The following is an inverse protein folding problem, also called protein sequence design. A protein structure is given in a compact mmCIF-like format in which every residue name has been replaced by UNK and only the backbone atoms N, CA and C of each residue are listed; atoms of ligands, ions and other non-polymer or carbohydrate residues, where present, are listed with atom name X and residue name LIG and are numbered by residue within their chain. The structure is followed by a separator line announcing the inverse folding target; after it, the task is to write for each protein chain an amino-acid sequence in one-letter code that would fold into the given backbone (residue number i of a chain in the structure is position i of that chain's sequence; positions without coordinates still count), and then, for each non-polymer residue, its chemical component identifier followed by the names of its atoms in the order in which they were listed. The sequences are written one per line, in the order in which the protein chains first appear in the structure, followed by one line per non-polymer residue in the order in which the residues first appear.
data_IF_358153506275
#
_entry.id   IF_358153506275
#
_cell.length_a   1.000
_cell.length_b   1.000
_cell.length_c   1.000
_cell.angle_alpha   90.00
_cell.angle_beta   90.00
_cell.angle_gamma   90.00
#
_symmetry.space_group_name_H-M   'P 1'
#
loop_
_entity.id
_entity.type
_entity.pdbx_description
1 polymer ?
#
# COMPACT_ATOMS: atom_id res chain seq x y z
N UNK A 1 -10.08 -32.42 23.74
CA UNK A 1 -10.53 -32.02 22.56
C UNK A 1 -11.05 -30.75 21.85
N UNK A 2 -10.13 -30.24 21.32
CA UNK A 2 -10.58 -29.44 20.40
C UNK A 2 -11.43 -28.95 19.58
N UNK A 3 -13.02 -28.49 19.18
CA UNK A 3 -13.90 -28.60 18.59
C UNK A 3 -13.30 -28.07 17.33
N UNK A 4 -13.28 -29.01 15.94
CA UNK A 4 -12.90 -28.37 14.77
C UNK A 4 -13.79 -28.14 13.95
N UNK A 5 -14.44 -26.66 14.60
CA UNK A 5 -14.96 -26.19 13.50
C UNK A 5 -14.43 -24.52 13.29
N UNK A 6 -13.88 -24.09 11.99
CA UNK A 6 -13.69 -23.59 11.25
C UNK A 6 -12.08 -23.84 10.88
N UNK A 7 -11.89 -23.67 9.49
CA UNK A 7 -11.58 -23.21 8.73
C UNK A 7 -11.57 -23.23 7.13
N UNK A 8 -12.72 -23.54 7.11
CA UNK A 8 -13.18 -23.88 5.46
C UNK A 8 -13.19 -22.66 4.81
N UNK A 9 -14.11 -21.39 5.54
CA UNK A 9 -14.76 -20.26 4.43
C UNK A 9 -13.65 -19.24 4.42
N UNK A 10 -12.92 -19.16 5.32
CA UNK A 10 -11.70 -18.33 5.13
C UNK A 10 -10.64 -18.90 4.22
N UNK A 11 -10.13 -19.92 3.79
CA UNK A 11 -9.84 -20.72 2.93
C UNK A 11 -10.11 -20.19 1.70
N UNK A 12 -11.68 -20.66 1.37
CA UNK A 12 -12.50 -20.20 0.19
C UNK A 12 -12.53 -18.75 -0.16
N UNK A 13 -12.84 -17.42 1.05
CA UNK A 13 -12.56 -16.02 0.34
C UNK A 13 -10.52 -15.83 -0.28
N UNK A 14 -10.31 -16.60 0.26
CA UNK A 14 -8.82 -15.68 -0.03
C UNK A 14 -8.30 -16.82 -1.38
N UNK A 15 -8.74 -17.85 -1.53
CA UNK A 15 -8.87 -18.57 -2.83
C UNK A 15 -9.66 -17.43 -3.69
N UNK A 16 -11.06 -17.15 -3.57
CA UNK A 16 -11.64 -16.68 -4.83
C UNK A 16 -11.17 -14.84 -4.91
N UNK A 17 -10.86 -14.46 -3.93
CA UNK A 17 -9.90 -13.03 -4.05
C UNK A 17 -8.72 -13.58 -5.20
N UNK A 18 -7.88 -14.37 -4.67
CA UNK A 18 -6.64 -14.71 -5.88
C UNK A 18 -6.87 -15.07 -6.98
N UNK A 19 -8.31 -15.37 -7.11
CA UNK A 19 -8.93 -16.05 -8.75
C UNK A 19 -9.15 -14.82 -9.27
N UNK A 20 -10.58 -14.06 -8.93
CA UNK A 20 -10.21 -12.77 -9.12
C UNK A 20 -9.48 -11.65 -9.98
N UNK A 21 -8.17 -12.00 -9.01
CA UNK A 21 -7.65 -11.43 -9.37
C UNK A 21 -6.52 -11.16 -10.21
N UNK A 22 -6.73 -12.85 -10.76
CA UNK A 22 -5.86 -13.46 -11.50
C UNK A 22 -6.73 -13.43 -13.06
N UNK A 23 -7.50 -13.60 -12.92
CA UNK A 23 -8.97 -12.99 -13.66
C UNK A 23 -8.78 -11.48 -14.65
N UNK A 24 -8.78 -10.83 -13.72
CA UNK A 24 -8.23 -9.05 -14.02
C UNK A 24 -7.18 -9.09 -14.73
N UNK A 25 -6.23 -9.57 -14.67
CA UNK A 25 -4.86 -9.72 -14.57
C UNK A 25 -5.00 -10.35 -16.80
N UNK A 26 -5.16 -11.72 -16.69
CA UNK A 26 -5.49 -12.23 -17.79
C UNK A 26 -6.36 -11.06 -18.69
N UNK A 27 -7.49 -11.04 -18.34
CA UNK A 27 -8.77 -10.57 -19.16
C UNK A 27 -7.70 -9.15 -20.18
N UNK A 28 -7.03 -8.35 -20.18
CA UNK A 28 -6.51 -7.47 -20.56
C UNK A 28 -7.18 -6.08 -20.52
N UNK A 29 -8.19 -6.00 -19.71
CA UNK A 29 -9.51 -4.91 -19.86
C UNK A 29 -8.45 -3.43 -19.38
N UNK A 30 -7.05 -3.57 -19.40
CA UNK A 30 -6.63 -2.52 -18.76
C UNK A 30 -6.06 -1.96 -20.34
N UNK A 31 -6.35 -0.66 -20.75
CA UNK A 31 -5.95 0.19 -22.03
C UNK A 31 -4.44 0.49 -21.45
N UNK A 32 -3.69 0.88 -22.70
CA UNK A 32 -2.12 1.68 -22.41
C UNK A 32 -2.21 2.32 -21.47
N UNK A 33 -2.42 2.07 -20.17
CA UNK A 33 -1.34 3.26 -19.34
C UNK A 33 -0.36 2.66 -18.79
N UNK A 34 0.53 3.07 -18.43
CA UNK A 34 1.67 3.11 -18.03
C UNK A 34 1.98 2.06 -16.99
N UNK A 35 2.05 0.74 -17.51
CA UNK A 35 2.22 -0.74 -16.35
C UNK A 35 3.31 -0.30 -14.89
N UNK A 36 2.62 0.47 -14.41
CA UNK A 36 3.92 0.17 -13.26
C UNK A 36 4.00 -1.34 -12.64
N UNK A 37 5.25 -1.90 -12.95
CA UNK A 37 5.04 -3.06 -12.90
C UNK A 37 4.93 -3.40 -11.50
N UNK A 38 3.82 -3.65 -10.72
CA UNK A 38 3.31 -5.08 -9.56
C UNK A 38 4.31 -6.40 -9.56
N UNK A 39 5.82 -5.76 -9.70
CA UNK A 39 6.50 -7.25 -9.67
C UNK A 39 5.76 -8.21 -8.37
N UNK A 40 4.61 -9.09 -8.41
CA UNK A 40 4.02 -10.03 -7.74
C UNK A 40 5.24 -11.30 -7.59
N UNK A 41 5.16 -11.75 -6.12
CA UNK A 41 6.19 -12.68 -5.29
C UNK A 41 6.28 -13.91 -5.48
N UNK A 42 7.72 -14.53 -5.48
CA UNK A 42 8.03 -15.72 -5.32
C UNK A 42 8.86 -15.95 -4.06
N UNK A 43 9.03 -14.32 -3.05
CA UNK A 43 9.69 -14.40 -1.71
C UNK A 43 9.41 -13.03 -1.18
N UNK A 44 9.14 -12.95 0.00
CA UNK A 44 8.34 -12.18 -0.06
C UNK A 44 9.24 -10.78 0.70
N UNK A 45 10.02 -10.27 -0.59
CA UNK A 45 10.76 -9.17 -0.58
C UNK A 45 11.04 -8.97 -1.83
N UNK A 46 11.19 -7.18 -1.83
CA UNK A 46 11.13 -6.51 -3.47
C UNK A 46 12.75 -6.39 -3.58
N UNK A 47 12.95 -6.22 -4.92
CA UNK A 47 14.46 -5.80 -4.84
C UNK A 47 14.96 -4.11 -6.21
N UNK A 48 14.90 -2.96 -5.45
CA UNK A 48 14.91 -1.65 -6.04
C UNK A 48 16.33 -1.42 -5.66
N UNK A 49 16.26 -0.07 -6.55
CA UNK A 49 17.51 1.10 -6.16
C UNK A 49 16.24 2.18 -5.81
N UNK A 50 16.48 2.44 -3.91
CA UNK A 50 15.40 3.02 -3.23
C UNK A 50 15.72 4.58 -2.89
N UNK A 51 17.14 4.75 -3.31
CA UNK A 51 17.79 5.84 -2.54
C UNK A 51 18.91 6.47 -4.08
N UNK A 52 18.19 5.99 -5.74
CA UNK A 52 19.05 6.19 -6.55
C UNK A 52 20.00 6.28 -6.63
N UNK A 53 21.51 5.67 -5.97
CA UNK A 53 22.79 5.53 -6.10
C UNK A 53 23.49 4.19 -6.93
N UNK A 54 22.40 3.42 -7.61
CA UNK A 54 22.69 2.77 -8.88
C UNK A 54 23.01 1.30 -8.00
N UNK A 55 22.67 1.32 -6.90
CA UNK A 55 22.57 -0.04 -6.11
C UNK A 55 21.26 -0.75 -6.02
N UNK A 56 21.43 -1.80 -6.16
CA UNK A 56 19.50 -2.21 -5.36
C UNK A 56 19.77 -2.76 -4.01
N UNK A 57 18.75 -2.26 -3.05
CA UNK A 57 18.52 -2.79 -1.35
C UNK A 57 17.02 -3.62 -1.91
N UNK A 58 17.25 -4.33 -1.08
CA UNK A 58 16.57 -5.77 -0.60
C UNK A 58 15.71 -4.98 0.44
N UNK A 59 14.28 -5.48 0.37
CA UNK A 59 13.19 -4.86 1.09
C UNK A 59 11.97 -5.94 1.36
N UNK A 60 12.11 -5.77 2.10
CA UNK A 60 11.11 -7.09 3.10
C UNK A 60 10.22 -6.54 4.55
N UNK A 61 9.14 -7.56 4.72
CA UNK A 61 8.39 -6.96 5.58
C UNK A 61 8.66 -8.32 6.81
N UNK A 62 9.29 -8.10 8.05
CA UNK A 62 9.96 -9.25 8.67
C UNK A 62 8.42 -9.54 9.51
N UNK A 63 7.04 -10.04 9.49
CA UNK A 63 6.28 -10.48 9.93
C UNK A 63 6.14 -11.04 11.36
N UNK A 64 5.21 -9.78 12.16
CA UNK A 64 5.37 -10.52 13.80
C UNK A 64 4.34 -11.61 14.09
N UNK A 65 4.64 -11.71 15.52
CA UNK A 65 3.23 -12.65 16.17
C UNK A 65 2.55 -11.81 17.04
N UNK A 66 1.46 -12.33 17.85
CA UNK A 66 0.95 -12.16 18.85
C UNK A 66 1.42 -11.26 20.26
N UNK A 67 2.90 -11.43 20.37
CA UNK A 67 3.86 -10.91 21.11
C UNK A 67 5.22 -9.87 20.61
N UNK A 68 4.80 -9.64 19.20
CA UNK A 68 6.31 -9.24 18.27
C UNK A 68 5.56 -8.07 17.19
N UNK A 69 5.99 -6.83 16.74
CA UNK A 69 5.36 -6.01 16.14
C UNK A 69 5.93 -6.78 15.08
N UNK A 70 5.27 -6.41 13.25
CA UNK A 70 5.99 -6.50 12.99
C UNK A 70 7.00 -4.99 12.63
N UNK A 71 7.58 -5.46 11.06
CA UNK A 71 8.73 -4.37 10.97
C UNK A 71 9.11 -4.15 9.55
N UNK A 72 9.27 -3.12 8.87
CA UNK A 72 10.11 -2.88 7.35
C UNK A 72 11.08 -2.94 8.06
N UNK A 73 12.15 -3.53 6.73
CA UNK A 73 13.49 -3.94 6.96
C UNK A 73 14.15 -3.70 5.41
N UNK A 74 15.10 -2.91 5.38
CA UNK A 74 16.16 -2.71 4.23
C UNK A 74 17.47 -3.29 4.48
N UNK A 75 17.82 -4.05 3.51
CA UNK A 75 19.40 -4.36 3.70
C UNK A 75 20.10 -3.56 2.29
N UNK A 76 21.30 -2.71 2.48
CA UNK A 76 21.97 -1.88 1.52
C UNK A 76 23.40 -2.51 2.17
N UNK A 77 23.86 -2.98 1.07
CA UNK A 77 25.62 -2.95 1.33
C UNK A 77 25.91 -4.01 2.49
N UNK A 78 25.63 -5.33 2.27
CA UNK A 78 24.95 -6.25 3.60
C UNK A 78 24.94 -5.69 4.95
N UNK A 79 24.28 -4.40 5.05
CA UNK A 79 23.65 -3.77 6.27
C UNK A 79 22.55 -3.81 6.28
N UNK A 80 22.14 -3.95 7.28
CA UNK A 80 20.42 -3.89 7.72
C UNK A 80 19.86 -2.88 8.58
N UNK A 81 18.84 -2.13 7.86
CA UNK A 81 18.03 -0.86 8.48
C UNK A 81 16.88 -1.39 8.57
N UNK A 82 16.27 -0.90 10.03
CA UNK A 82 14.64 -1.13 10.39
C UNK A 82 14.25 0.61 10.10
N UNK A 83 12.99 0.21 10.10
CA UNK A 83 12.02 1.32 10.46
C UNK A 83 11.70 1.31 11.83
N UNK A 84 11.76 2.34 12.55
CA UNK A 84 11.61 2.62 13.55
C UNK A 84 10.39 2.28 14.18
N UNK A 85 9.03 2.44 13.20
CA UNK A 85 7.44 2.64 13.95
C UNK A 85 7.34 1.21 13.86
N UNK A 86 6.26 0.32 14.62
CA UNK A 86 5.79 -0.63 14.08
C UNK A 86 4.88 -0.71 13.23
N UNK A 87 5.01 -1.54 12.05
CA UNK A 87 4.06 -1.91 11.04
C UNK A 87 2.71 -3.16 11.15
N UNK A 88 1.68 -2.50 10.57
CA UNK A 88 1.23 -3.58 10.24
C UNK A 88 0.25 -3.56 11.34
N UNK A 89 0.00 -2.22 12.41
CA UNK A 89 -0.39 -2.76 13.58
C UNK A 89 -2.45 -2.83 13.26
N UNK A 90 -2.83 -2.45 12.47
CA UNK A 90 -3.99 -2.57 12.22
C UNK A 90 -4.54 -3.34 10.70
N UNK A 91 -2.99 -4.95 11.21
CA UNK A 91 -3.41 -5.97 9.78
C UNK A 91 -4.16 -7.13 10.55
N UNK A 92 -5.27 -7.33 9.47
CA UNK A 92 -6.18 -8.70 9.23
C UNK A 92 -5.41 -9.38 8.81
N UNK A 93 -3.95 -9.57 8.22
CA UNK A 93 -3.55 -10.23 7.74
C UNK A 93 -2.24 -10.27 7.44
N UNK A 94 -1.98 -10.80 6.02
CA UNK A 94 -0.64 -10.37 5.31
C UNK A 94 -0.48 -9.52 4.70
N UNK A 95 1.31 -8.58 5.15
CA UNK A 95 1.48 -7.16 4.99
C UNK A 95 2.69 -7.30 3.87
N UNK A 96 2.45 -6.68 2.53
CA UNK A 96 3.35 -6.51 1.49
C UNK A 96 4.22 -5.48 1.89
N UNK A 97 5.46 -5.71 1.18
CA UNK A 97 6.69 -4.84 1.15
C UNK A 97 5.98 -3.79 -0.30
N UNK A 98 6.13 -2.42 -0.21
CA UNK A 98 5.53 -2.00 -1.10
C UNK A 98 7.12 -0.32 -1.68
N UNK A 99 7.09 -0.20 -2.76
CA UNK A 99 7.73 0.82 -2.73
C UNK A 99 7.10 1.47 -3.82
N UNK A 100 7.05 3.12 -3.98
CA UNK A 100 6.48 4.05 -4.43
C UNK A 100 7.43 4.95 -5.40
N UNK A 101 7.42 5.19 -6.20
CA UNK A 101 7.97 6.46 -6.83
C UNK A 101 6.71 7.72 -6.68
N UNK A 102 7.44 8.29 -5.69
CA UNK A 102 6.60 9.80 -5.37
C UNK A 102 6.82 11.13 -5.93
N UNK A 103 8.32 11.04 -6.52
CA UNK A 103 8.11 12.04 -7.48
C UNK A 103 9.21 12.02 -8.80
N UNK A 104 9.92 11.94 -9.47
CA UNK A 104 10.58 11.70 -10.44
C UNK A 104 12.23 11.49 -9.69
N UNK A 105 12.60 10.53 -9.67
CA UNK A 105 13.79 10.41 -9.30
C UNK A 105 13.48 9.75 -7.39
N UNK A 106 12.49 9.73 -6.84
CA UNK A 106 12.19 10.32 -5.92
C UNK A 106 11.28 8.87 -5.15
N UNK A 107 11.94 7.71 -4.55
CA UNK A 107 11.13 6.36 -4.08
C UNK A 107 10.55 6.88 -2.61
N UNK A 108 9.29 6.28 -2.01
CA UNK A 108 8.90 6.33 -0.99
C UNK A 108 9.02 4.21 -0.76
N UNK A 109 9.68 3.91 0.23
CA UNK A 109 9.30 2.55 1.16
C UNK A 109 8.40 2.23 1.73
N UNK A 110 7.85 1.24 1.83
CA UNK A 110 6.72 0.92 2.84
C UNK A 110 6.04 -0.48 3.22
N UNK A 111 4.74 -0.39 3.33
CA UNK A 111 4.13 -1.46 3.75
C UNK A 111 2.29 -1.32 3.20
N UNK A 112 1.65 -2.04 2.51
CA UNK A 112 0.27 -2.39 2.30
C UNK A 112 0.21 -3.14 2.81
N UNK A 113 -1.46 -3.12 3.79
CA UNK A 113 -1.67 -4.44 4.21
C UNK A 113 -3.60 -4.68 4.49
N UNK A 114 -4.25 -5.56 4.40
CA UNK A 114 -5.66 -5.15 4.34
C UNK A 114 -6.31 -5.27 5.79
N UNK A 115 -7.03 -4.28 6.37
CA UNK A 115 -7.46 -4.06 7.66
C UNK A 115 -8.58 -4.92 8.32
N UNK A 116 -8.85 -4.91 9.57
CA UNK A 116 -9.89 -5.73 10.01
C UNK A 116 -11.14 -4.85 9.61
N UNK A 117 -11.93 -5.10 8.91
CA UNK A 117 -13.25 -4.29 8.10
C UNK A 117 -13.35 -4.14 6.29
N UNK A 118 -12.40 -4.95 6.11
CA UNK A 118 -12.06 -4.91 4.76
C UNK A 118 -11.54 -3.61 4.10
N UNK A 119 -11.19 -2.54 4.70
CA UNK A 119 -9.96 -1.88 4.36
C UNK A 119 -8.50 -1.88 3.94
N UNK A 120 -8.06 -1.07 3.83
CA UNK A 120 -6.34 -1.13 3.54
C UNK A 120 -5.67 -0.11 4.26
N UNK A 121 -4.58 -0.12 4.54
CA UNK A 121 -3.13 0.37 5.04
C UNK A 121 -2.24 0.37 4.36
N UNK A 122 -1.45 1.97 4.43
CA UNK A 122 -0.31 2.09 3.96
C UNK A 122 0.57 3.25 5.03
N UNK A 123 1.60 2.39 5.09
CA UNK A 123 2.94 2.88 5.91
C UNK A 123 3.80 3.58 4.96
N UNK A 124 4.12 4.17 5.04
CA UNK A 124 5.34 4.89 4.13
C UNK A 124 6.51 5.81 4.88
N UNK A 125 7.88 5.64 4.20
CA UNK A 125 8.91 5.96 4.79
C UNK A 125 9.28 6.61 3.31
N UNK A 126 10.59 7.16 3.90
CA UNK A 126 12.03 7.75 2.50
C UNK A 126 12.99 6.95 3.44
N UNK A 127 13.99 6.49 2.65
CA UNK A 127 15.33 6.06 3.04
C UNK A 127 16.73 6.42 2.40
N UNK A 128 17.53 7.48 3.62
CA UNK A 128 18.04 8.22 2.53
C UNK A 128 19.01 7.84 3.72
N UNK A 129 20.45 7.79 3.42
CA UNK A 129 21.90 7.75 4.12
C UNK A 129 21.59 6.81 5.34
N UNK A 130 21.16 5.56 4.93
CA UNK A 130 20.36 3.93 5.99
C UNK A 130 19.87 4.94 6.97
N UNK A 131 19.02 5.79 6.86
CA UNK A 131 18.06 6.16 7.70
C UNK A 131 15.92 5.97 7.83
N UNK A 132 15.49 5.82 7.87
CA UNK A 132 14.00 5.76 7.62
C UNK A 132 13.71 7.33 8.30
N UNK A 133 12.72 8.00 7.60
CA UNK A 133 11.82 9.29 7.39
C UNK A 133 10.50 8.59 7.30
N UNK A 134 9.53 8.68 8.35
CA UNK A 134 8.38 8.48 8.01
C UNK A 134 7.85 9.32 7.23
N UNK A 135 7.25 8.98 6.35
CA UNK A 135 6.08 9.93 5.30
C UNK A 135 4.31 9.95 6.13
N UNK A 136 3.95 8.85 5.86
CA UNK A 136 2.98 8.94 7.38
C UNK A 136 2.60 7.70 7.55
N UNK A 137 1.35 7.39 7.95
CA UNK A 137 0.54 6.11 7.61
C UNK A 137 -1.26 6.36 7.98
N UNK A 138 -1.77 5.58 6.98
CA UNK A 138 -2.65 6.02 6.22
C UNK A 138 -3.50 4.77 6.04
N UNK A 139 -5.18 5.16 6.78
CA UNK A 139 -5.82 3.93 6.48
C UNK A 139 -7.62 4.45 5.73
N UNK A 140 -7.41 3.62 5.09
CA UNK A 140 -8.94 3.96 4.27
C UNK A 140 -9.81 2.69 4.52
N UNK A 141 -11.24 2.51 5.03
CA UNK A 141 -12.17 1.68 4.93
C UNK A 141 -12.47 1.26 3.64
N UNK A 142 -12.80 1.93 2.59
CA UNK A 142 -12.75 1.21 0.99
C UNK A 142 -11.65 1.16 0.82
N UNK A 143 -10.44 1.36 0.92
CA UNK A 143 -9.44 1.27 0.16
C UNK A 143 -8.65 2.37 0.54
N UNK A 144 -7.40 2.39 -0.03
CA UNK A 144 -6.43 2.89 0.12
C UNK A 144 -5.26 3.02 -0.88
N UNK A 145 -4.73 4.02 -1.95
CA UNK A 145 -4.04 4.12 -3.36
C UNK A 145 -2.91 5.34 -3.25
N UNK A 146 -2.01 5.16 -3.97
CA UNK A 146 -0.92 5.93 -4.13
C UNK A 146 -0.62 6.70 -5.51
N UNK A 147 -0.97 7.46 -5.91
CA UNK A 147 -1.39 7.76 -7.10
C UNK A 147 -0.68 9.09 -7.58
N UNK A 148 -0.37 9.75 -9.16
CA UNK A 148 -0.04 10.81 -9.51
C UNK A 148 -1.23 11.50 -10.12
N UNK A 149 -2.16 12.06 -8.89
CA UNK A 149 -3.49 12.32 -9.51
C UNK A 149 -4.05 13.39 -9.91
N UNK A 150 -2.86 14.64 -10.00
CA UNK A 150 -3.38 15.79 -10.65
C UNK A 150 -1.85 16.23 -11.64
N UNK A 151 -1.50 15.17 -12.27
CA UNK A 151 -0.33 15.22 -13.27
C UNK A 151 0.55 15.94 -12.91
N UNK A 152 0.92 16.62 -11.72
CA UNK A 152 2.03 17.11 -11.47
C UNK A 152 3.41 15.99 -11.11
N UNK A 153 3.37 15.19 -11.71
CA UNK A 153 4.16 13.83 -11.65
C UNK A 153 4.36 13.97 -9.67
N UNK A 154 4.07 14.24 -8.91
CA UNK A 154 3.78 13.33 -7.37
C UNK A 154 2.86 12.77 -7.34
N UNK A 155 3.58 11.62 -6.64
CA UNK A 155 2.49 11.13 -6.10
C UNK A 155 1.55 11.55 -5.05
N UNK A 156 0.44 11.28 -4.88
CA UNK A 156 -0.72 11.59 -3.32
C UNK A 156 -0.95 10.74 -3.43
N UNK A 157 -1.21 10.58 -1.55
CA UNK A 157 -2.30 9.19 -1.14
C UNK A 157 -3.75 9.51 -0.63
N UNK A 158 -4.33 8.33 -1.63
CA UNK A 158 -5.78 9.00 -1.70
C UNK A 158 -6.58 7.78 -0.65
N UNK A 159 -7.54 7.93 0.26
CA UNK A 159 -8.28 7.03 1.17
C UNK A 159 -9.40 7.01 1.17
N UNK A 160 -10.05 6.00 0.37
CA UNK A 160 -11.67 5.95 0.31
C UNK A 160 -12.56 5.17 1.63
N UNK A 161 -13.49 5.91 1.55
CA UNK A 161 -14.38 6.24 2.69
C UNK A 161 -15.63 5.85 2.26
N UNK A 162 -16.68 5.59 3.10
CA UNK A 162 -18.16 5.46 2.72
C UNK A 162 -18.39 6.57 2.83
N UNK A 163 -19.43 7.45 1.95
CA UNK A 163 -19.80 8.77 2.29
C UNK A 163 -21.35 8.66 3.30
N UNK A 164 -21.28 9.00 4.49
CA UNK A 164 -22.30 9.30 5.10
C UNK A 164 -23.60 10.02 4.92
N UNK A 165 -23.49 10.32 4.04
CA UNK A 165 -24.44 11.17 3.50
C UNK A 165 -24.94 10.65 2.24
N UNK A 166 -24.38 9.76 1.64
CA UNK A 166 -25.12 8.76 0.50
C UNK A 166 -23.90 7.60 0.49
N UNK A 167 -24.57 6.69 1.54
CA UNK A 167 -23.53 5.30 1.53
C UNK A 167 -23.81 4.69 -0.25
N UNK A 168 -24.32 5.03 -1.00
CA UNK A 168 -24.12 4.53 -2.75
C UNK A 168 -23.15 5.60 -3.05
N UNK A 169 -22.45 6.38 -2.36
CA UNK A 169 -21.28 7.40 -3.15
C UNK A 169 -20.02 6.69 -2.44
N UNK A 170 -18.57 6.87 -3.02
CA UNK A 170 -17.63 6.76 -2.37
C UNK A 170 -17.00 8.18 -1.89
N UNK A 171 -16.60 8.59 -0.68
CA UNK A 171 -15.67 9.46 -0.51
C UNK A 171 -14.67 9.49 -0.35
N UNK A 172 -13.49 10.37 -0.48
CA UNK A 172 -11.92 10.26 -0.89
C UNK A 172 -11.35 11.51 -0.19
N UNK A 173 -10.51 10.98 0.63
CA UNK A 173 -9.52 12.07 1.47
C UNK A 173 -8.26 11.94 0.53
N UNK A 174 -7.36 13.01 0.04
CA UNK A 174 -6.44 13.42 -0.20
C UNK A 174 -5.27 13.97 0.20
N UNK A 175 -4.04 13.11 0.22
CA UNK A 175 -2.80 14.24 0.67
C UNK A 175 -1.85 14.30 -0.29
N UNK A 176 -0.92 15.38 -0.36
CA UNK A 176 -0.16 16.02 -0.81
C UNK A 176 1.00 16.07 -0.07
N UNK A 177 2.71 15.49 -0.74
CA UNK A 177 3.84 15.09 -0.39
C UNK A 177 4.00 16.76 -0.17
N UNK A 178 4.03 17.39 1.46
CA UNK A 178 4.88 18.82 1.56
C UNK A 178 5.73 18.70 2.41
N UNK A 179 6.95 18.73 1.81
CA UNK A 179 8.34 18.64 2.63
C UNK A 179 8.92 17.25 2.75
N UNK A 180 8.34 16.95 3.99
CA UNK A 180 8.97 15.54 4.55
C UNK A 180 7.95 14.65 5.20
N UNK A 181 6.34 15.14 5.11
CA UNK A 181 5.11 14.77 5.23
C UNK A 181 3.92 14.61 4.66
N UNK A 182 3.45 13.95 4.12
CA UNK A 182 1.55 13.96 3.86
C UNK A 182 1.38 14.75 4.26
N UNK A 183 0.62 15.83 3.64
CA UNK A 183 -0.54 16.41 4.76
C UNK A 183 -1.94 16.63 3.72
N UNK A 184 -3.22 16.36 4.57
CA UNK A 184 -4.25 16.76 3.26
C UNK A 184 -4.47 17.90 2.86
N UNK A 185 -5.05 17.26 2.19
CA UNK A 185 -5.12 18.47 0.57
C UNK A 185 -7.31 17.99 0.54
N UNK A 186 -7.67 19.52 1.23
CA UNK A 186 -9.28 19.72 1.00
C UNK A 186 -9.55 20.29 -0.35
N UNK A 187 -8.27 20.78 -1.14
CA UNK A 187 -9.09 21.44 -2.62
C UNK A 187 -8.84 20.01 -3.51
N UNK A 188 -8.18 18.99 -3.74
CA UNK A 188 -8.22 18.14 -4.18
C UNK A 188 -9.40 16.83 -3.65
N UNK A 189 -9.17 16.77 -2.54
CA UNK A 189 -10.32 15.60 -2.14
C UNK A 189 -11.50 15.94 -2.40
N UNK A 190 -12.27 17.20 -2.56
CA UNK A 190 -13.73 17.76 -2.99
C UNK A 190 -14.13 17.24 -4.31
N UNK A 191 -13.14 16.38 -5.43
CA UNK A 191 -13.56 15.78 -6.34
C UNK A 191 -12.71 14.52 -7.17
N UNK A 192 -11.78 13.87 -5.97
CA UNK A 192 -11.01 13.00 -5.98
C UNK A 192 -12.03 11.41 -6.70
N UNK A 193 -13.09 11.68 -5.77
CA UNK A 193 -13.85 10.50 -5.54
C UNK A 193 -14.92 10.26 -7.02
N UNK A 194 -14.51 11.69 -7.72
CA UNK A 194 -14.89 11.83 -9.29
C UNK A 194 -14.32 11.49 -10.00
N UNK A 195 -13.19 11.53 -10.08
CA UNK A 195 -11.84 11.20 -10.96
C UNK A 195 -11.53 10.18 -10.85
N UNK A 196 -11.46 9.41 -9.69
CA UNK A 196 -11.50 7.88 -9.28
C UNK A 196 -12.41 7.63 -9.77
N UNK A 197 -13.32 7.18 -10.96
CA UNK A 197 -14.31 6.44 -11.31
C UNK A 197 -13.93 4.78 -11.17
N UNK A 198 -14.53 4.28 -9.80
CA UNK A 198 -14.76 2.88 -9.65
C UNK A 198 -14.12 1.95 -10.43
N UNK A 199 -12.94 1.17 -10.05
CA UNK A 199 -13.05 0.09 -10.58
C UNK A 199 -14.61 -0.52 -10.00
N UNK A 200 -15.01 -0.46 -10.71
CA UNK A 200 -16.59 -1.32 -10.86
C UNK A 200 -16.11 -2.68 -9.88
N UNK A 201 -16.60 -2.74 -8.44
CA UNK A 201 -16.63 -3.83 -7.77
C UNK A 201 -17.87 -4.98 -8.59
N UNK A 202 -16.95 -6.45 -8.68
CA UNK A 202 -17.86 -6.99 -9.49
C UNK A 202 -19.49 -7.56 -9.32
#
# INVERSE_FOLDING_TARGET
MVDGKFPVRAAGVVILITLVFWLVLESGLLGPEKTFRVQQAASNFIEEDIDSDGKTERIWVAEGDARRPSWLIVLKDGRRYVASERIGALSAGFILPKVWEIAPGKKAVGAWYPTEGGGAAIEMFTFEKGAFFQLGSFFGEQGAEVVDLDGDQKAEVILFSTNEDNPAELNAEVYTLRGRKYVFDASLSGGAAEIYDRPTRP
#
